data_IF_900857744911
#
_entry.id   IF_900857744911
#
_cell.length_a   1.000
_cell.length_b   1.000
_cell.length_c   1.000
_cell.angle_alpha   90.00
_cell.angle_beta   90.00
_cell.angle_gamma   90.00
#
_symmetry.space_group_name_H-M   'P 1'
#
loop_
_entity.id
_entity.type
_entity.pdbx_description
1 polymer ?
#
# COMPACT_ATOMS: atom_id res chain seq x y z
N UNK A 1 -6.73 -15.18 17.36
CA UNK A 1 -5.65 -14.92 16.24
C UNK A 1 -5.63 -13.97 15.86
N UNK A 2 -5.25 -12.81 15.76
CA UNK A 2 -5.23 -11.58 14.40
C UNK A 2 -3.76 -11.27 14.65
N UNK A 3 -2.99 -12.49 13.71
CA UNK A 3 -1.69 -11.94 13.82
C UNK A 3 -1.31 -12.55 12.18
N UNK A 4 -0.66 -11.86 11.73
CA UNK A 4 0.15 -12.63 9.93
C UNK A 4 1.43 -13.38 10.56
N UNK A 5 1.60 -13.94 10.27
CA UNK A 5 2.68 -15.03 10.46
C UNK A 5 3.48 -15.15 9.38
N UNK A 6 4.39 -14.45 8.78
CA UNK A 6 5.66 -14.47 7.05
C UNK A 6 6.32 -15.33 7.82
N UNK A 7 7.28 -15.85 7.30
CA UNK A 7 8.29 -17.18 7.60
C UNK A 7 9.77 -16.72 6.81
N UNK A 8 10.67 -16.59 7.47
CA UNK A 8 12.08 -16.67 7.15
C UNK A 8 12.73 -18.05 6.98
N UNK A 9 12.82 -18.40 5.35
CA UNK A 9 13.37 -19.82 5.10
C UNK A 9 14.52 -20.45 4.25
N UNK A 10 15.50 -20.96 4.51
CA UNK A 10 16.55 -21.32 3.87
C UNK A 10 15.78 -22.17 2.73
N UNK A 11 16.84 -22.32 1.61
CA UNK A 11 15.88 -22.68 0.49
C UNK A 11 16.50 -23.98 0.01
N UNK A 12 15.33 -24.84 -0.35
CA UNK A 12 15.64 -26.26 -0.99
C UNK A 12 14.43 -26.49 -2.25
N UNK A 13 14.72 -26.94 -3.20
CA UNK A 13 14.20 -27.22 -5.04
C UNK A 13 12.84 -28.25 -5.51
N UNK A 14 11.94 -27.50 -5.90
CA UNK A 14 11.15 -27.91 -6.80
C UNK A 14 10.39 -29.40 -6.68
N UNK A 15 9.27 -29.07 -7.10
CA UNK A 15 8.20 -30.39 -7.72
C UNK A 15 7.46 -29.28 -8.80
N UNK A 16 7.24 -29.94 -9.82
CA UNK A 16 6.48 -29.22 -11.05
C UNK A 16 5.28 -30.18 -11.69
N UNK A 17 4.15 -29.29 -12.35
CA UNK A 17 2.91 -30.21 -12.49
C UNK A 17 2.22 -28.75 -13.70
N UNK A 18 2.19 -29.52 -14.40
CA UNK A 18 1.92 -29.11 -16.03
C UNK A 18 0.68 -28.27 -16.38
N UNK A 19 -0.26 -28.86 -15.72
CA UNK A 19 -1.57 -28.25 -15.30
C UNK A 19 -2.01 -27.37 -14.85
N UNK A 20 -1.31 -26.58 -13.58
CA UNK A 20 -1.69 -25.98 -13.00
C UNK A 20 -0.88 -24.77 -13.29
N UNK A 21 0.21 -24.71 -14.71
CA UNK A 21 0.86 -23.62 -14.82
C UNK A 21 -0.14 -23.19 -15.52
N UNK A 22 -0.78 -23.91 -16.38
CA UNK A 22 -1.79 -23.64 -17.48
C UNK A 22 -2.65 -22.66 -17.28
N UNK A 23 -3.33 -22.69 -16.21
CA UNK A 23 -4.54 -21.87 -15.21
C UNK A 23 -4.06 -20.48 -14.21
N UNK A 24 -3.12 -21.03 -13.95
CA UNK A 24 -1.76 -19.71 -13.15
C UNK A 24 -1.92 -18.84 -14.38
N UNK A 25 -1.55 -19.10 -15.57
CA UNK A 25 -1.24 -18.00 -16.90
C UNK A 25 -2.86 -17.26 -17.31
N UNK A 26 -3.62 -17.55 -17.32
CA UNK A 26 -4.96 -17.14 -17.17
C UNK A 26 -5.12 -16.05 -15.83
N UNK A 27 -4.55 -16.49 -14.75
CA UNK A 27 -4.41 -15.58 -13.23
C UNK A 27 -3.43 -14.71 -13.49
N UNK A 28 -2.97 -14.23 -14.70
CA UNK A 28 -1.29 -12.93 -14.58
C UNK A 28 -0.29 -13.87 -14.17
N UNK A 29 -0.21 -15.20 -13.94
CA UNK A 29 0.90 -15.76 -13.19
C UNK A 29 1.38 -15.40 -11.84
N UNK A 30 0.60 -14.46 -11.43
CA UNK A 30 0.73 -14.47 -9.73
C UNK A 30 0.28 -15.19 -8.68
N UNK A 31 -1.31 -15.44 -8.94
CA UNK A 31 -1.83 -15.98 -8.31
C UNK A 31 -2.14 -17.82 -8.17
N UNK A 32 -2.14 -18.33 -6.88
CA UNK A 32 -2.01 -20.02 -7.28
C UNK A 32 -3.94 -20.12 -7.41
N UNK A 33 -4.33 -21.58 -7.92
CA UNK A 33 -5.58 -21.75 -8.22
C UNK A 33 -5.77 -22.67 -7.37
N UNK A 34 -5.43 -23.08 -6.03
CA UNK A 34 -5.72 -23.95 -4.86
C UNK A 34 -7.14 -23.53 -4.11
N UNK A 35 -7.94 -22.24 -4.32
CA UNK A 35 -8.38 -21.73 -3.57
C UNK A 35 -9.68 -21.89 -4.07
N UNK A 36 -10.89 -22.60 -2.95
CA UNK A 36 -11.87 -22.47 -3.28
C UNK A 36 -12.74 -21.05 -3.49
N UNK A 37 -13.16 -20.99 -4.80
CA UNK A 37 -13.97 -19.92 -6.11
C UNK A 37 -15.11 -19.06 -4.93
N UNK A 38 -16.09 -20.00 -3.78
CA UNK A 38 -16.96 -19.26 -3.77
C UNK A 38 -16.58 -18.39 -2.28
N UNK A 39 -15.50 -18.75 -1.74
CA UNK A 39 -14.87 -18.78 -0.11
C UNK A 39 -14.45 -17.13 -0.57
N UNK A 40 -14.21 -16.49 -2.06
CA UNK A 40 -13.40 -15.33 -1.96
C UNK A 40 -13.40 -15.06 -3.17
N UNK A 41 -14.66 -14.46 -3.55
CA UNK A 41 -15.09 -14.38 -5.16
C UNK A 41 -14.06 -13.30 -5.61
N UNK A 42 -13.63 -12.07 -5.02
CA UNK A 42 -12.67 -11.05 -5.16
C UNK A 42 -10.94 -12.00 -5.79
N UNK A 43 -11.02 -12.89 -4.98
CA UNK A 43 -9.59 -13.43 -5.58
C UNK A 43 -9.42 -13.55 -7.72
N UNK A 44 -10.65 -14.22 -7.77
CA UNK A 44 -11.10 -14.56 -9.22
C UNK A 44 -11.57 -13.69 -9.99
N UNK A 45 -12.39 -13.01 -9.73
CA UNK A 45 -13.22 -11.81 -10.06
C UNK A 45 -12.87 -10.35 -10.52
N UNK A 46 -11.67 -10.39 -9.72
CA UNK A 46 -11.08 -8.83 -10.00
C UNK A 46 -10.52 -8.42 -11.26
N UNK A 47 -10.22 -9.52 -12.02
CA UNK A 47 -9.87 -9.35 -13.69
C UNK A 47 -11.03 -9.41 -14.29
N UNK A 48 -12.55 -9.17 -14.16
CA UNK A 48 -13.34 -8.67 -15.36
C UNK A 48 -14.06 -6.84 -14.43
N UNK A 49 -13.57 -6.35 -13.84
CA UNK A 49 -13.84 -5.08 -13.21
C UNK A 49 -12.02 -4.23 -13.95
N UNK A 50 -11.14 -4.82 -13.69
CA UNK A 50 -9.66 -4.67 -13.86
C UNK A 50 -9.59 -4.85 -15.44
N UNK A 51 -9.01 -3.56 -15.86
CA UNK A 51 -7.71 -3.67 -17.06
C UNK A 51 -7.14 -4.38 -16.39
N UNK A 52 -6.32 -4.99 -17.37
CA UNK A 52 -5.26 -6.09 -17.63
C UNK A 52 -3.56 -5.00 -16.89
N UNK A 53 -2.85 -4.87 -16.05
CA UNK A 53 -2.18 -4.45 -15.33
C UNK A 53 -1.12 -4.42 -16.57
N UNK A 54 -0.53 -3.70 -16.87
CA UNK A 54 1.02 -3.62 -17.91
C UNK A 54 2.01 -4.11 -17.10
N UNK A 55 1.91 -4.01 -15.70
CA UNK A 55 3.50 -4.64 -15.39
C UNK A 55 3.05 -6.52 -14.66
N UNK A 56 4.10 -7.08 -15.49
CA UNK A 56 4.33 -8.34 -15.41
C UNK A 56 4.92 -8.69 -14.19
N UNK A 57 4.95 -9.62 -13.44
CA UNK A 57 5.85 -10.13 -12.43
C UNK A 57 6.81 -11.36 -12.82
N UNK A 58 7.90 -11.32 -12.30
CA UNK A 58 9.09 -11.81 -13.06
C UNK A 58 8.67 -12.84 -12.46
N UNK A 59 9.53 -13.80 -13.05
CA UNK A 59 9.33 -15.52 -13.09
C UNK A 59 9.79 -15.95 -11.93
N UNK A 60 10.86 -14.94 -11.56
CA UNK A 60 12.13 -15.15 -10.29
C UNK A 60 10.84 -14.88 -8.89
N UNK A 61 10.15 -13.63 -9.46
CA UNK A 61 9.09 -13.60 -7.94
C UNK A 61 7.85 -14.38 -8.13
N UNK A 62 7.51 -14.65 -9.19
CA UNK A 62 6.51 -16.15 -9.28
C UNK A 62 6.82 -17.50 -8.51
N UNK A 63 8.20 -17.76 -8.76
CA UNK A 63 8.72 -18.99 -8.32
C UNK A 63 9.30 -18.99 -6.81
N UNK A 64 9.64 -17.56 -6.38
CA UNK A 64 9.44 -17.69 -4.77
C UNK A 64 8.26 -16.99 -4.30
N UNK A 65 6.97 -16.72 -4.70
CA UNK A 65 6.11 -16.95 -4.07
C UNK A 65 5.51 -18.39 -3.50
N UNK A 66 5.36 -19.34 -4.78
CA UNK A 66 5.60 -20.40 -4.54
C UNK A 66 5.84 -21.73 -3.82
N UNK A 67 7.42 -20.87 -3.50
CA UNK A 67 8.16 -21.92 -2.57
C UNK A 67 7.87 -21.11 -1.20
N UNK A 68 7.69 -20.12 -1.07
CA UNK A 68 6.70 -19.34 0.23
C UNK A 68 5.64 -19.72 0.56
N UNK A 69 4.39 -20.38 -0.45
CA UNK A 69 3.39 -21.15 0.17
C UNK A 69 3.68 -22.42 0.49
N UNK A 70 4.54 -23.00 -0.12
CA UNK A 70 5.50 -24.76 0.48
C UNK A 70 5.52 -24.57 1.56
N UNK A 71 6.46 -23.25 2.26
CA UNK A 71 7.00 -23.16 3.68
C UNK A 71 5.90 -22.68 4.00
N UNK A 72 4.84 -22.07 4.07
CA UNK A 72 3.60 -21.71 4.97
C UNK A 72 2.86 -23.03 5.36
N UNK A 73 2.53 -23.88 4.08
CA UNK A 73 2.07 -25.31 4.63
C UNK A 73 2.94 -25.83 5.19
N UNK A 74 4.11 -25.81 5.44
CA UNK A 74 5.33 -26.97 6.28
C UNK A 74 5.13 -26.37 7.99
N UNK A 75 5.26 -25.08 7.51
CA UNK A 75 5.44 -23.99 9.15
C UNK A 75 4.46 -23.46 9.80
N UNK A 76 3.11 -22.89 8.77
CA UNK A 76 1.90 -22.48 9.01
C UNK A 76 1.38 -22.94 10.82
N UNK A 77 0.53 -21.89 11.10
CA UNK A 77 -0.44 -22.10 12.55
C UNK A 77 -1.09 -23.85 12.01
N UNK A 78 -1.25 -24.52 13.10
CA UNK A 78 -2.28 -26.00 13.20
C UNK A 78 -1.04 -26.64 12.53
N UNK A 79 0.67 -26.49 12.26
CA UNK A 79 1.34 -27.69 11.63
C UNK A 79 1.89 -27.94 13.02
N UNK A 80 2.79 -29.10 12.87
CA UNK A 80 3.57 -30.18 14.26
C UNK A 80 4.63 -29.26 14.16
N UNK A 81 5.28 -28.66 12.92
CA UNK A 81 6.27 -27.44 13.28
C UNK A 81 5.88 -26.52 13.85
N UNK A 82 5.42 -25.71 13.33
CA UNK A 82 4.33 -24.56 14.87
C UNK A 82 4.46 -25.28 16.11
N UNK A 83 3.81 -25.84 16.07
CA UNK A 83 3.38 -26.51 17.80
C UNK A 83 4.67 -26.40 18.19
N UNK A 84 5.59 -27.40 17.67
CA UNK A 84 7.29 -27.56 18.47
C UNK A 84 7.75 -26.07 18.60
N UNK A 85 7.64 -25.16 17.84
CA UNK A 85 8.44 -23.55 17.76
C UNK A 85 7.69 -22.83 18.48
N UNK A 86 6.44 -23.03 18.95
CA UNK A 86 5.92 -22.10 19.89
C UNK A 86 5.87 -22.75 21.68
N UNK A 87 6.09 -24.00 21.86
CA UNK A 87 6.70 -24.88 22.85
C UNK A 87 8.03 -24.50 22.99
N UNK A 88 9.06 -24.46 22.34
CA UNK A 88 10.47 -23.80 22.58
C UNK A 88 10.35 -22.60 22.64
N UNK A 89 9.60 -21.46 22.19
CA UNK A 89 9.42 -20.18 23.24
C UNK A 89 8.85 -20.13 24.11
N UNK A 90 7.86 -20.71 25.01
CA UNK A 90 7.05 -20.84 26.11
C UNK A 90 8.45 -20.89 27.11
N UNK A 91 9.08 -22.53 26.38
CA UNK A 91 10.02 -22.89 27.60
C UNK A 91 11.29 -22.31 27.41
N UNK A 92 11.70 -21.27 27.01
CA UNK A 92 12.94 -20.38 26.94
C UNK A 92 14.16 -21.62 26.58
N UNK A 93 14.05 -22.47 26.04
CA UNK A 93 14.79 -23.35 25.38
C UNK A 93 15.04 -23.68 24.09
N UNK A 94 16.63 -23.26 23.43
CA UNK A 94 17.04 -23.42 22.21
C UNK A 94 17.25 -24.59 22.14
N UNK A 95 16.81 -25.97 21.71
CA UNK A 95 16.74 -26.84 20.74
C UNK A 95 17.87 -26.67 19.61
N UNK A 96 18.78 -26.95 19.71
CA UNK A 96 19.89 -27.12 18.41
C UNK A 96 19.29 -27.63 17.16
N UNK A 97 18.29 -28.54 17.21
CA UNK A 97 18.29 -29.43 16.00
C UNK A 97 16.81 -28.79 15.30
N UNK A 98 15.73 -27.77 15.50
CA UNK A 98 14.64 -27.45 14.39
C UNK A 98 15.08 -26.11 13.89
N UNK A 99 15.84 -25.77 13.32
CA UNK A 99 16.25 -24.91 12.38
C UNK A 99 15.22 -24.07 11.23
N UNK A 100 14.49 -25.40 10.94
CA UNK A 100 13.57 -25.67 9.79
C UNK A 100 12.25 -23.97 9.75
N UNK A 101 12.13 -23.67 10.62
CA UNK A 101 11.13 -22.76 11.02
C UNK A 101 11.16 -21.41 11.36
N UNK A 102 11.77 -20.38 10.74
CA UNK A 102 11.79 -18.72 11.40
C UNK A 102 10.77 -17.92 11.44
N UNK A 103 9.73 -17.08 11.97
CA UNK A 103 8.58 -16.49 12.20
C UNK A 103 8.79 -15.16 12.11
N UNK A 104 8.27 -14.15 11.26
CA UNK A 104 7.89 -12.64 11.90
C UNK A 104 6.42 -12.60 11.83
N UNK A 105 6.07 -12.36 13.21
CA UNK A 105 4.99 -11.90 13.71
C UNK A 105 4.72 -10.64 13.51
N UNK A 106 3.39 -10.10 12.45
CA UNK A 106 3.04 -9.17 12.65
C UNK A 106 2.03 -8.52 13.55
N UNK A 107 2.07 -7.25 14.05
CA UNK A 107 1.68 -7.41 15.20
C UNK A 107 0.77 -5.30 14.68
N UNK A 108 -0.35 -5.22 14.82
CA UNK A 108 -1.41 -4.41 14.23
C UNK A 108 -1.28 -3.46 15.64
N UNK A 109 -1.33 -2.32 14.99
CA UNK A 109 -1.36 -0.88 15.52
C UNK A 109 -2.80 -0.46 15.19
N UNK A 110 -2.80 0.86 16.34
CA UNK A 110 -4.43 1.67 16.22
C UNK A 110 -4.49 2.47 15.11
N UNK A 111 -3.54 2.35 14.34
CA UNK A 111 -3.48 3.45 13.15
C UNK A 111 -4.55 3.22 11.79
N UNK A 112 -5.00 3.52 10.84
CA UNK A 112 -6.11 4.12 10.09
C UNK A 112 -5.82 2.43 9.11
N UNK A 113 -6.73 2.33 8.73
CA UNK A 113 -6.64 1.08 7.34
C UNK A 113 -5.29 1.13 6.55
N UNK A 114 -5.37 2.44 6.06
CA UNK A 114 -4.45 2.40 4.69
C UNK A 114 -2.88 2.07 5.28
N UNK A 115 -2.66 2.76 7.00
CA UNK A 115 -1.49 2.49 6.98
C UNK A 115 -1.05 0.55 7.75
N UNK A 116 -2.05 0.45 8.13
CA UNK A 116 -2.37 -1.20 8.01
C UNK A 116 -1.73 -1.75 7.13
N UNK A 117 -2.37 -1.45 5.67
CA UNK A 117 -1.82 -1.82 4.72
C UNK A 117 -0.68 -2.45 3.93
N UNK A 118 -0.51 -0.51 4.23
CA UNK A 118 1.01 -0.94 3.47
C UNK A 118 2.03 -1.49 4.53
N UNK A 119 1.74 -1.76 5.81
CA UNK A 119 2.25 -2.58 6.95
C UNK A 119 2.20 -3.64 7.02
N UNK A 120 1.01 -4.48 6.65
CA UNK A 120 1.20 -5.61 6.93
C UNK A 120 0.25 -6.52 8.28
N UNK A 121 -1.41 -6.01 8.34
CA UNK A 121 -2.46 -5.88 9.42
C UNK A 121 -2.34 -7.52 10.60
N UNK A 122 -2.15 -7.43 11.82
CA UNK A 122 -3.06 -7.80 13.08
C UNK A 122 -2.39 -8.01 14.21
N UNK A 123 -3.47 -7.64 15.19
CA UNK A 123 -3.43 -6.45 16.94
C UNK A 123 -2.70 -7.11 17.43
N UNK A 124 -2.10 -6.56 18.51
CA UNK A 124 -1.03 -7.33 19.74
C UNK A 124 -0.85 -5.83 20.67
N UNK A 125 -1.40 -5.65 21.83
CA UNK A 125 -1.36 -4.10 22.65
C UNK A 125 -0.11 -4.73 23.74
N UNK A 126 0.77 -5.44 24.15
CA UNK A 126 1.66 -5.31 25.00
C UNK A 126 3.04 -5.39 24.59
N UNK A 127 3.09 -4.80 23.01
CA UNK A 127 4.08 -4.14 22.63
C UNK A 127 4.86 -2.47 22.34
N UNK A 128 5.93 -2.42 23.24
CA UNK A 128 6.36 -0.76 22.90
C UNK A 128 7.66 -0.74 23.16
N UNK A 129 8.16 0.48 23.09
CA UNK A 129 9.60 0.63 23.52
C UNK A 129 10.33 0.11 24.69
N UNK A 130 9.37 0.35 25.27
CA UNK A 130 10.19 -0.09 27.12
C UNK A 130 10.10 -1.73 27.12
N UNK A 131 9.43 -2.38 26.08
CA UNK A 131 9.52 -3.99 26.16
C UNK A 131 11.20 -4.05 26.38
N UNK A 132 11.48 -5.30 27.23
CA UNK A 132 13.18 -5.19 27.25
C UNK A 132 13.67 -6.34 26.64
N UNK A 133 12.87 -6.57 25.31
CA UNK A 133 12.91 -7.44 23.93
C UNK A 133 12.98 -7.04 23.00
N UNK A 134 13.08 -5.17 23.41
CA UNK A 134 12.94 -4.50 21.77
C UNK A 134 14.14 -3.59 21.43
N UNK A 135 14.00 -4.32 20.58
CA UNK A 135 15.81 -4.04 19.38
C UNK A 135 16.55 -2.89 20.17
N UNK A 136 16.22 -1.81 19.54
CA UNK A 136 16.51 -0.13 19.95
C UNK A 136 16.57 -0.44 21.61
N UNK A 137 15.92 -0.99 22.23
CA UNK A 137 16.32 -0.65 23.73
C UNK A 137 17.64 -1.48 23.80
N UNK A 138 17.49 -2.85 23.79
CA UNK A 138 18.95 -3.91 24.34
C UNK A 138 19.62 -3.48 23.45
N UNK A 139 20.04 -2.19 22.27
CA UNK A 139 21.01 -1.87 22.19
C UNK A 139 21.79 -0.82 22.94
N UNK A 140 20.35 0.24 22.91
CA UNK A 140 20.62 1.47 24.13
C UNK A 140 20.99 1.04 25.46
N UNK A 141 20.42 0.06 26.37
CA UNK A 141 21.38 -0.94 27.06
C UNK A 141 22.35 -1.05 27.07
N UNK A 142 22.86 -1.81 25.59
CA UNK A 142 24.84 -2.47 25.47
C UNK A 142 24.09 -3.61 25.95
N UNK A 143 22.65 -4.28 25.76
CA UNK A 143 23.10 -5.81 26.05
C UNK A 143 23.05 -6.75 24.96
N UNK A 144 22.42 -5.94 23.24
CA UNK A 144 22.98 -6.90 22.39
C UNK A 144 24.48 -5.85 21.41
N UNK A 145 24.88 -6.41 20.45
CA UNK A 145 25.53 -5.71 19.40
C UNK A 145 25.92 -6.54 18.46
N UNK A 146 26.40 -6.34 17.19
CA UNK A 146 26.47 -6.71 15.80
C UNK A 146 27.35 -7.82 16.03
N UNK A 147 28.40 -8.19 16.80
CA UNK A 147 29.34 -9.39 17.35
C UNK A 147 28.34 -10.74 18.68
N UNK A 148 27.03 -10.27 18.65
CA UNK A 148 26.31 -11.02 19.83
C UNK A 148 26.00 -12.23 19.15
N UNK A 149 26.73 -13.53 19.90
CA UNK A 149 26.80 -14.74 19.01
C UNK A 149 25.55 -15.68 18.99
N UNK A 150 24.86 -15.45 20.94
CA UNK A 150 23.65 -16.31 21.01
C UNK A 150 22.66 -15.36 21.13
N UNK A 151 21.77 -15.09 19.67
CA UNK A 151 20.89 -14.32 19.73
C UNK A 151 19.33 -14.78 20.41
N UNK A 152 18.76 -13.61 20.87
CA UNK A 152 17.40 -14.06 21.94
C UNK A 152 16.44 -14.69 21.35
N UNK A 153 15.72 -15.82 21.90
CA UNK A 153 14.48 -16.52 20.90
C UNK A 153 13.81 -15.87 20.34
N UNK A 154 12.96 -14.50 20.86
CA UNK A 154 12.56 -13.53 20.69
C UNK A 154 13.11 -11.63 20.33
N UNK A 155 12.85 -11.40 19.46
CA UNK A 155 12.75 -9.79 19.36
C UNK A 155 12.06 -9.05 19.06
N UNK A 156 11.62 -7.97 19.67
CA UNK A 156 10.76 -6.98 18.84
C UNK A 156 11.61 -5.96 18.54
N UNK A 157 10.97 -5.79 17.41
CA UNK A 157 11.18 -4.54 16.33
C UNK A 157 10.31 -3.09 16.21
N UNK A 158 10.45 -2.61 16.73
CA UNK A 158 9.74 -1.09 16.81
C UNK A 158 9.81 -0.24 15.47
N UNK A 159 8.91 -0.48 14.57
CA UNK A 159 9.22 -0.04 13.12
C UNK A 159 7.54 1.19 12.98
N UNK A 160 7.56 1.77 13.99
CA UNK A 160 6.36 3.29 13.90
C UNK A 160 6.62 3.86 13.67
N UNK A 161 6.32 5.23 13.20
CA UNK A 161 6.91 6.39 12.73
C UNK A 161 7.42 7.21 14.00
N UNK A 162 7.43 7.18 14.99
CA UNK A 162 7.84 7.72 16.33
C UNK A 162 9.51 6.43 17.22
N UNK A 163 9.52 5.90 16.16
CA UNK A 163 10.69 5.47 16.39
C UNK A 163 12.16 5.84 16.41
N UNK A 164 13.19 6.01 17.35
CA UNK A 164 14.29 6.26 18.09
C UNK A 164 15.50 5.87 16.62
N UNK A 165 16.68 6.70 17.06
CA UNK A 165 17.58 6.51 16.45
C UNK A 165 18.60 4.82 16.22
N UNK A 166 18.57 4.35 17.60
CA UNK A 166 18.49 2.95 17.57
C UNK A 166 17.56 2.04 17.21
N UNK A 167 16.26 1.95 17.19
CA UNK A 167 15.41 1.40 16.29
C UNK A 167 15.88 1.45 15.05
N UNK A 168 15.76 2.95 14.21
CA UNK A 168 16.40 3.06 12.92
C UNK A 168 17.64 1.98 12.40
N UNK A 169 18.57 1.91 13.63
CA UNK A 169 19.28 0.76 12.57
C UNK A 169 19.25 -0.67 11.85
N UNK A 170 18.04 -1.07 12.72
CA UNK A 170 17.38 -1.98 11.54
C UNK A 170 17.60 -2.04 10.59
N UNK A 171 17.90 -0.89 9.42
CA UNK A 171 18.28 -0.11 8.44
C UNK A 171 19.58 -0.62 7.59
N UNK A 172 20.70 -1.24 8.81
CA UNK A 172 21.71 -1.52 9.06
C UNK A 172 22.04 -2.65 8.70
N UNK A 173 23.64 -3.25 7.14
CA UNK A 173 23.44 -4.33 7.30
C UNK A 173 24.01 -5.17 7.80
N UNK A 174 24.86 -4.31 9.01
CA UNK A 174 25.80 -5.45 10.24
C UNK A 174 24.60 -5.66 11.20
N UNK A 175 23.88 -5.09 11.47
CA UNK A 175 22.60 -5.75 12.53
C UNK A 175 21.60 -6.33 11.80
N UNK A 176 21.06 -6.51 10.33
CA UNK A 176 20.53 -7.37 10.13
C UNK A 176 21.51 -9.08 9.82
N UNK A 177 22.82 -9.03 10.20
CA UNK A 177 23.43 -9.88 10.20
C UNK A 177 23.11 -10.91 11.51
N UNK A 178 22.86 -9.95 12.52
CA UNK A 178 22.42 -10.72 13.94
C UNK A 178 20.97 -10.82 13.50
N UNK A 179 19.97 -10.05 13.03
CA UNK A 179 18.93 -10.10 13.54
C UNK A 179 18.23 -11.21 12.69
N UNK A 180 18.83 -11.51 11.34
CA UNK A 180 18.41 -13.12 10.57
C UNK A 180 18.68 -14.29 11.66
N UNK A 181 19.31 -14.13 12.75
CA UNK A 181 19.14 -15.51 13.12
C UNK A 181 18.44 -15.85 14.40
N UNK A 182 17.64 -14.49 14.88
CA UNK A 182 16.29 -14.49 15.74
C UNK A 182 15.36 -15.57 15.19
N UNK A 183 14.97 -16.83 15.97
CA UNK A 183 13.75 -17.56 15.46
C UNK A 183 12.40 -17.02 15.15
N UNK A 184 12.06 -15.99 16.04
CA UNK A 184 10.89 -14.94 16.63
C UNK A 184 11.01 -13.86 16.46
N UNK A 185 10.60 -12.93 15.39
CA UNK A 185 11.07 -11.38 15.28
C UNK A 185 9.17 -10.88 15.19
N UNK A 186 8.89 -9.84 16.08
CA UNK A 186 7.70 -9.37 16.15
C UNK A 186 7.78 -7.61 15.94
N UNK A 187 7.20 -7.65 14.84
CA UNK A 187 7.18 -6.42 14.35
C UNK A 187 6.18 -5.65 14.09
N UNK A 188 5.59 -4.49 14.83
CA UNK A 188 5.15 -3.06 14.96
C UNK A 188 5.37 -2.28 13.75
N UNK A 189 4.66 -1.81 12.68
CA UNK A 189 4.80 -1.01 11.99
C UNK A 189 3.58 -0.30 11.61
N UNK A 190 3.43 1.22 11.02
CA UNK A 190 2.41 1.72 10.66
C UNK A 190 2.99 2.72 9.28
N UNK A 191 4.25 2.63 8.51
CA UNK A 191 5.04 3.16 7.33
C UNK A 191 5.66 1.67 6.13
N UNK A 192 5.17 2.58 5.23
CA UNK A 192 5.81 1.98 4.27
C UNK A 192 7.32 1.56 4.03
N UNK A 193 7.90 0.81 4.73
CA UNK A 193 9.30 0.88 4.95
C UNK A 193 10.20 0.05 3.77
N UNK A 194 9.45 -0.27 2.61
CA UNK A 194 10.23 -0.89 1.46
C UNK A 194 11.18 -0.19 0.94
N UNK A 195 11.49 0.96 0.83
CA UNK A 195 12.26 1.45 0.27
C UNK A 195 14.16 1.42 1.00
N UNK A 196 13.87 1.42 2.41
CA UNK A 196 15.04 1.33 2.95
C UNK A 196 15.70 -0.09 2.90
N UNK A 197 14.61 -0.98 2.46
CA UNK A 197 15.40 -2.28 2.36
C UNK A 197 15.82 -2.41 1.04
N UNK A 198 15.81 -1.60 0.24
CA UNK A 198 16.53 -1.55 -1.28
C UNK A 198 18.29 -1.12 -0.81
N UNK A 199 18.34 -0.46 0.09
CA UNK A 199 19.37 0.60 0.56
C UNK A 199 20.49 -0.39 1.17
N UNK A 200 19.96 -1.65 1.82
CA UNK A 200 20.59 -2.91 2.65
C UNK A 200 21.44 -3.87 1.06
N UNK A 201 22.67 -4.07 1.21
CA UNK A 201 23.08 -4.03 -0.13
C UNK A 201 22.86 -5.73 0.06
N UNK A 202 22.94 -6.79 0.78
CA UNK A 202 22.62 -7.82 0.99
C UNK A 202 21.24 -8.46 0.58
N UNK A 203 19.83 -7.33 0.38
CA UNK A 203 18.83 -7.69 0.12
C UNK A 203 18.87 -6.73 -1.02
N UNK A 204 19.05 -6.05 -1.55
CA UNK A 204 19.11 -4.91 -3.06
C UNK A 204 19.18 -6.45 -3.97
N UNK A 205 20.32 -7.12 -3.90
CA UNK A 205 20.35 -8.04 -5.09
C UNK A 205 20.06 -9.45 -4.89
N UNK A 206 19.38 -9.08 -4.48
CA UNK A 206 17.50 -10.25 -3.91
C UNK A 206 16.65 -9.44 -4.71
N UNK A 207 16.51 -8.27 -4.35
CA UNK A 207 15.09 -7.59 -4.69
C UNK A 207 15.09 -6.90 -6.26
N UNK A 208 16.22 -7.07 -7.10
CA UNK A 208 16.86 -6.74 -8.22
C UNK A 208 15.91 -8.00 -9.34
N UNK A 209 16.20 -9.15 -8.68
CA UNK A 209 15.90 -10.20 -9.13
C UNK A 209 14.33 -10.35 -8.91
N UNK A 210 13.47 -9.84 -7.96
CA UNK A 210 12.34 -10.10 -7.44
C UNK A 210 11.39 -8.97 -8.08
N UNK A 211 11.89 -7.87 -8.57
CA UNK A 211 11.79 -6.68 -9.29
C UNK A 211 12.28 -5.66 -10.15
N UNK A 212 12.68 -6.62 -11.42
CA UNK A 212 13.25 -5.95 -12.46
C UNK A 212 13.12 -4.03 -12.86
N UNK A 213 11.78 -4.20 -12.65
CA UNK A 213 11.16 -2.60 -12.53
C UNK A 213 10.63 -2.06 -11.13
N UNK A 214 10.97 -1.59 -11.04
CA UNK A 214 11.54 -1.38 -9.11
C UNK A 214 10.69 -0.69 -8.58
N UNK A 215 9.61 0.04 -9.64
CA UNK A 215 8.52 0.53 -8.93
C UNK A 215 6.83 -0.45 -8.98
N UNK A 216 7.56 -1.62 -8.91
CA UNK A 216 6.31 -2.22 -8.79
C UNK A 216 6.04 -3.58 -7.64
N UNK A 217 7.52 -2.94 -6.13
CA UNK A 217 6.75 -3.97 -5.66
C UNK A 217 5.48 -4.13 -4.60
N UNK A 218 4.92 -2.84 -4.45
CA UNK A 218 3.93 -2.79 -3.53
C UNK A 218 2.35 -2.78 -4.75
N UNK A 219 2.48 -2.95 -6.19
CA UNK A 219 1.88 -3.28 -7.11
C UNK A 219 1.41 -4.89 -7.00
N UNK A 220 3.02 -5.49 -7.29
CA UNK A 220 2.50 -6.71 -7.13
C UNK A 220 2.60 -7.11 -5.56
N UNK A 221 2.96 -7.12 -4.95
CA UNK A 221 2.66 -7.88 -3.43
C UNK A 221 1.06 -7.61 -2.92
N UNK A 222 0.72 -6.50 -2.88
CA UNK A 222 -0.51 -5.87 -2.40
C UNK A 222 -1.91 -6.69 -3.44
N UNK A 223 -1.10 -7.22 -4.67
CA UNK A 223 -2.21 -7.72 -5.51
C UNK A 223 -2.58 -9.47 -4.96
N UNK A 224 -1.22 -10.02 -4.57
CA UNK A 224 -1.24 -10.87 -4.37
C UNK A 224 -1.78 -11.22 -2.50
N UNK A 225 -1.72 -10.41 -2.08
CA UNK A 225 -2.09 -10.36 -0.48
C UNK A 225 -3.11 -10.08 -0.46
N UNK A 226 -4.04 -9.16 -1.35
CA UNK A 226 -5.25 -8.36 -0.88
C UNK A 226 -6.33 -8.72 -1.56
N UNK A 227 -7.46 -9.80 -1.34
CA UNK A 227 -8.34 -10.42 -1.91
C UNK A 227 -9.36 -9.74 -0.76
N UNK A 228 -10.50 -8.67 -1.07
CA UNK A 228 -11.53 -8.41 -0.04
C UNK A 228 -12.10 -9.67 0.49
N UNK A 229 -13.17 -9.88 1.41
CA UNK A 229 -14.23 -10.58 1.42
C UNK A 229 -15.20 -10.11 0.89
N UNK A 230 -15.81 -11.20 0.35
CA UNK A 230 -17.24 -11.64 0.20
C UNK A 230 -18.48 -10.12 0.09
N UNK A 231 -18.30 -9.60 1.23
CA UNK A 231 -19.19 -8.96 2.03
C UNK A 231 -18.27 -7.46 0.84
N UNK A 232 -17.34 -6.99 1.33
CA UNK A 232 -16.56 -5.82 0.51
C UNK A 232 -16.38 -6.01 -0.58
N UNK A 233 -16.48 -7.18 -1.17
CA UNK A 233 -16.17 -7.13 -2.51
C UNK A 233 -17.85 -7.32 -3.37
N UNK A 234 -18.63 -7.37 -2.82
CA UNK A 234 -20.40 -6.95 -2.89
C UNK A 234 -20.11 -5.45 -2.67
N UNK A 235 -19.56 -4.90 -2.18
CA UNK A 235 -19.82 -3.17 -2.26
C UNK A 235 -19.11 -2.69 -3.36
N UNK A 236 -17.76 -3.07 -3.36
CA UNK A 236 -17.07 -2.56 -4.91
C UNK A 236 -18.33 -3.17 -6.08
N UNK A 237 -18.66 -4.23 -6.22
CA UNK A 237 -19.18 -4.83 -7.40
C UNK A 237 -20.42 -3.80 -7.77
N UNK A 238 -20.96 -3.95 -6.90
CA UNK A 238 -22.69 -2.97 -6.87
C UNK A 238 -22.23 -1.30 -7.24
N UNK A 239 -21.45 -0.89 -6.71
CA UNK A 239 -20.96 0.38 -6.57
C UNK A 239 -20.78 0.66 -7.98
N UNK A 240 -19.50 -0.38 -8.84
CA UNK A 240 -18.88 0.11 -9.92
C UNK A 240 -20.17 -0.37 -11.12
N UNK A 241 -20.67 -1.75 -10.30
CA UNK A 241 -21.90 -1.96 -11.47
C UNK A 241 -23.04 -0.54 -12.20
N UNK A 242 -23.53 -0.07 -10.60
CA UNK A 242 -24.74 0.89 -10.59
C UNK A 242 -23.99 2.15 -11.44
N UNK A 243 -22.89 2.85 -11.10
CA UNK A 243 -22.31 4.76 -11.42
C UNK A 243 -20.92 4.29 -12.22
N UNK A 244 -20.59 3.36 -12.01
CA UNK A 244 -18.86 3.59 -13.50
C UNK A 244 -18.83 2.68 -14.38
N UNK A 245 -19.78 1.78 -14.42
CA UNK A 245 -19.53 0.55 -15.60
C UNK A 245 -19.74 1.59 -17.09
N UNK A 246 -20.82 1.84 -17.20
CA UNK A 246 -21.20 2.67 -17.81
C UNK A 246 -20.29 3.99 -18.85
N UNK A 247 -19.48 4.49 -17.33
CA UNK A 247 -19.12 5.64 -18.53
C UNK A 247 -17.76 5.30 -19.47
N UNK A 248 -17.56 6.36 -20.41
CA UNK A 248 -16.29 5.86 -21.39
C UNK A 248 -14.87 5.80 -20.62
N UNK A 249 -14.64 6.98 -19.40
CA UNK A 249 -13.37 7.24 -18.40
C UNK A 249 -13.73 7.20 -17.28
N UNK A 250 -13.28 7.08 -16.22
CA UNK A 250 -13.53 6.47 -14.81
C UNK A 250 -12.26 7.94 -14.27
N UNK A 251 -12.42 8.97 -13.35
CA UNK A 251 -11.74 9.53 -13.15
C UNK A 251 -11.73 9.37 -10.86
N UNK A 252 -10.37 8.89 -10.79
CA UNK A 252 -10.84 8.68 -8.74
C UNK A 252 -10.02 10.34 -8.62
N UNK A 253 -10.82 10.50 -7.50
CA UNK A 253 -10.31 11.59 -6.84
C UNK A 253 -10.28 11.52 -5.52
N UNK A 254 -9.03 11.46 -4.88
CA UNK A 254 -9.47 10.62 -3.49
C UNK A 254 -8.52 12.40 -2.53
N UNK A 255 -9.87 12.18 -1.55
CA UNK A 255 -9.55 13.79 -1.09
C UNK A 255 -9.20 13.38 0.55
N UNK A 256 -7.96 14.34 1.03
CA UNK A 256 -7.92 13.64 2.65
C UNK A 256 -7.50 15.39 3.00
N UNK A 257 -8.02 15.30 3.95
CA UNK A 257 -7.84 17.00 4.82
C UNK A 257 -7.32 16.28 6.48
N UNK A 258 -5.54 17.20 6.08
CA UNK A 258 -4.96 16.96 7.56
C UNK A 258 -4.62 18.07 8.36
N UNK A 259 -5.90 18.18 9.52
CA UNK A 259 -5.94 19.04 10.68
C UNK A 259 -6.44 18.70 11.75
N UNK A 260 -6.41 19.81 12.95
CA UNK A 260 -7.04 19.40 14.54
C UNK A 260 -8.83 19.58 14.07
N UNK A 261 -8.91 20.65 12.77
CA UNK A 261 -10.41 21.43 12.88
C UNK A 261 -10.69 20.62 11.36
N UNK A 262 -10.55 19.02 10.84
CA UNK A 262 -10.86 19.16 9.75
C UNK A 262 -12.48 19.04 9.31
N UNK A 263 -12.31 19.43 8.19
CA UNK A 263 -13.74 20.27 7.68
C UNK A 263 -13.75 20.37 6.16
N UNK A 264 -14.86 20.99 5.60
CA UNK A 264 -14.69 21.59 4.10
C UNK A 264 -13.63 22.32 4.02
N UNK A 265 -13.28 22.65 2.98
CA UNK A 265 -12.04 23.62 2.85
C UNK A 265 -12.11 24.36 1.62
N UNK A 266 -12.80 25.46 1.16
CA UNK A 266 -12.76 26.25 -0.29
C UNK A 266 -11.73 25.62 -0.97
N UNK A 267 -10.37 26.65 -0.76
CA UNK A 267 -9.22 26.42 -1.01
C UNK A 267 -8.67 24.92 -1.71
N UNK A 268 -9.22 23.82 -1.15
CA UNK A 268 -8.75 22.46 -1.27
C UNK A 268 -9.77 22.26 -2.27
N UNK A 269 -11.07 22.54 -2.83
CA UNK A 269 -11.64 22.51 -3.64
C UNK A 269 -11.62 23.03 -4.88
N UNK A 270 -10.46 24.08 -4.77
CA UNK A 270 -9.90 25.66 -5.90
C UNK A 270 -9.03 24.17 -6.03
N UNK A 271 -7.89 23.89 -5.19
CA UNK A 271 -7.01 23.09 -5.68
C UNK A 271 -7.61 22.09 -6.35
N UNK A 272 -8.39 20.87 -6.57
CA UNK A 272 -9.52 19.69 -6.90
C UNK A 272 -9.30 20.60 -8.17
N UNK A 273 -9.92 21.46 -8.37
CA UNK A 273 -10.47 21.77 -9.65
C UNK A 273 -9.57 22.59 -11.42
N UNK A 274 -8.80 23.62 -10.46
CA UNK A 274 -7.34 23.69 -11.27
C UNK A 274 -6.26 22.80 -11.36
N UNK A 275 -6.21 21.94 -10.37
CA UNK A 275 -5.66 20.39 -10.83
C UNK A 275 -6.04 19.46 -12.09
N UNK A 276 -6.95 19.23 -11.53
CA UNK A 276 -7.90 18.61 -12.77
C UNK A 276 -8.50 19.19 -14.19
N UNK A 277 -8.96 20.75 -14.20
CA UNK A 277 -8.68 20.79 -15.37
C UNK A 277 -7.41 21.44 -15.72
N UNK A 278 -6.34 21.96 -15.35
CA UNK A 278 -5.14 22.03 -15.62
C UNK A 278 -4.26 21.14 -16.56
N UNK A 279 -4.55 19.48 -15.91
CA UNK A 279 -3.72 18.58 -16.22
C UNK A 279 -5.07 18.01 -17.40
N UNK A 280 -6.17 18.41 -17.68
CA UNK A 280 -6.99 18.15 -18.47
C UNK A 280 -7.82 16.54 -18.12
N UNK A 281 -7.87 16.25 -17.19
CA UNK A 281 -8.72 15.10 -16.59
C UNK A 281 -10.40 15.75 -16.36
N UNK A 282 -10.75 17.15 -15.81
CA UNK A 282 -12.40 17.78 -16.44
C UNK A 282 -12.21 18.63 -17.27
N UNK A 283 -12.86 18.37 -17.72
CA UNK A 283 -13.38 20.22 -18.45
C UNK A 283 -13.65 21.35 -17.90
N UNK A 284 -13.32 21.94 -18.49
CA UNK A 284 -13.31 23.37 -17.90
C UNK A 284 -15.67 23.75 -18.35
N UNK A 285 -16.28 24.39 -17.12
CA UNK A 285 -17.42 24.72 -17.15
C UNK A 285 -17.39 25.62 -18.61
N UNK A 286 -18.20 25.44 -19.22
CA UNK A 286 -18.52 26.86 -20.30
C UNK A 286 -19.12 28.12 -20.34
N UNK A 287 -18.58 29.20 -20.82
CA UNK A 287 -19.21 30.47 -20.30
C UNK A 287 -20.40 30.57 -21.50
N UNK A 288 -21.22 31.13 -20.72
CA UNK A 288 -23.05 31.10 -21.26
C UNK A 288 -23.00 31.29 -22.48
N UNK A 289 -22.19 31.84 -23.26
CA UNK A 289 -22.74 32.10 -24.63
C UNK A 289 -21.77 31.04 -25.84
N UNK A 290 -21.33 30.32 -25.79
CA UNK A 290 -20.86 28.95 -26.36
C UNK A 290 -21.86 28.20 -26.14
N UNK A 291 -22.73 28.25 -27.51
CA UNK A 291 -23.90 27.25 -28.04
C UNK A 291 -22.80 26.01 -28.99
N UNK A 292 -22.57 25.04 -28.20
CA UNK A 292 -21.69 23.57 -28.52
C UNK A 292 -22.37 22.90 -29.79
N UNK A 293 -21.57 22.86 -31.00
CA UNK A 293 -22.74 21.88 -31.76
C UNK A 293 -22.46 20.49 -31.45
N UNK A 294 -23.58 20.05 -31.07
CA UNK A 294 -24.11 19.04 -30.53
C UNK A 294 -24.21 18.09 -31.86
N UNK A 295 -22.76 17.65 -32.38
CA UNK A 295 -22.55 16.54 -33.58
C UNK A 295 -21.71 15.12 -33.33
N UNK A 296 -21.17 15.35 -31.91
CA UNK A 296 -21.24 14.19 -31.65
C UNK A 296 -21.54 13.23 -30.46
N UNK A 297 -21.71 12.32 -30.08
CA UNK A 297 -22.27 11.44 -28.86
C UNK A 297 -21.81 12.11 -27.87
N UNK A 298 -22.04 12.73 -26.58
CA UNK A 298 -21.27 13.01 -25.92
C UNK A 298 -20.59 12.23 -25.03
N UNK A 299 -19.02 12.43 -25.12
CA UNK A 299 -18.60 10.95 -23.97
C UNK A 299 -19.08 11.03 -22.26
N UNK A 300 -19.33 10.18 -21.79
CA UNK A 300 -19.46 10.15 -20.51
C UNK A 300 -18.12 9.67 -19.55
N UNK A 301 -18.19 10.92 -18.74
CA UNK A 301 -16.90 10.34 -18.07
C UNK A 301 -17.60 10.37 -16.08
N UNK A 302 -17.34 9.37 -15.78
CA UNK A 302 -17.74 9.40 -14.44
C UNK A 302 -16.21 9.52 -13.28
N UNK A 303 -16.38 10.33 -11.89
CA UNK A 303 -15.85 10.96 -11.48
C UNK A 303 -16.25 10.28 -9.78
N UNK A 304 -15.04 9.14 -9.42
CA UNK A 304 -15.40 8.67 -8.14
C UNK A 304 -14.50 9.80 -7.33
N UNK A 305 -15.01 10.40 -6.43
CA UNK A 305 -14.81 11.10 -4.91
C UNK A 305 -14.94 10.50 -3.93
N UNK A 306 -13.87 9.89 -3.11
CA UNK A 306 -13.67 9.37 -1.88
C UNK A 306 -13.17 10.55 -0.93
N UNK A 307 -14.05 10.55 -0.07
CA UNK A 307 -13.76 11.76 1.28
C UNK A 307 -14.47 11.51 2.64
N UNK A 308 -13.67 11.94 3.56
CA UNK A 308 -14.43 11.65 4.87
C UNK A 308 -15.42 13.08 4.67
N UNK A 309 -15.33 14.20 3.67
CA UNK A 309 -16.14 15.47 3.90
C UNK A 309 -17.10 15.30 2.66
N UNK A 310 -18.24 14.89 2.08
CA UNK A 310 -19.11 14.76 0.85
C UNK A 310 -19.47 16.21 0.21
N UNK A 311 -19.29 16.99 1.01
CA UNK A 311 -19.40 18.71 -0.01
C UNK A 311 -18.38 19.47 -0.85
N UNK A 312 -17.07 18.02 -1.16
CA UNK A 312 -16.36 17.98 -2.28
C UNK A 312 -16.90 17.38 -3.21
N UNK A 313 -17.66 16.27 -3.07
CA UNK A 313 -18.60 15.75 -3.96
C UNK A 313 -19.72 16.56 -4.55
N UNK A 314 -20.45 16.78 -3.76
CA UNK A 314 -21.28 18.11 -3.60
C UNK A 314 -21.39 18.97 -4.44
N UNK A 315 -20.18 19.57 -4.18
CA UNK A 315 -19.74 21.04 -4.99
C UNK A 315 -19.49 21.02 -6.65
N UNK A 316 -18.72 19.58 -6.75
CA UNK A 316 -18.23 19.14 -8.05
C UNK A 316 -19.46 18.92 -8.66
N UNK A 317 -20.71 18.20 -8.00
CA UNK A 317 -21.63 17.88 -8.93
C UNK A 317 -22.18 19.06 -9.06
N UNK A 318 -22.86 20.21 -8.48
CA UNK A 318 -23.56 21.09 -8.54
C UNK A 318 -22.97 22.14 -10.10
N UNK A 319 -21.19 21.65 -9.79
CA UNK A 319 -20.72 22.85 -11.00
C UNK A 319 -20.63 22.14 -12.24
N UNK A 320 -20.92 21.21 -12.51
CA UNK A 320 -21.40 20.07 -13.63
C UNK A 320 -22.72 20.16 -13.93
N UNK A 321 -23.77 19.96 -12.98
CA UNK A 321 -25.05 20.12 -12.97
C UNK A 321 -25.65 21.70 -13.97
N UNK A 322 -25.11 23.04 -13.25
CA UNK A 322 -25.25 23.97 -13.40
C UNK A 322 -24.39 24.51 -14.82
N UNK A 323 -23.77 24.32 -14.83
CA UNK A 323 -23.01 24.66 -16.49
C UNK A 323 -22.42 23.28 -17.43
N UNK A 324 -22.77 23.42 -18.53
CA UNK A 324 -22.64 22.38 -19.71
C UNK A 324 -20.84 22.63 -19.41
N UNK A 325 -20.56 21.70 -19.74
CA UNK A 325 -18.95 21.46 -20.31
C UNK A 325 -18.91 21.82 -21.77
N UNK A 326 -17.74 22.66 -21.46
CA UNK A 326 -16.62 22.98 -22.35
C UNK A 326 -16.26 22.60 -23.87
N UNK A 327 -16.15 21.16 -23.56
CA UNK A 327 -15.80 19.97 -24.61
C UNK A 327 -17.14 18.79 -25.05
N UNK A 328 -18.57 19.29 -24.27
CA UNK A 328 -20.06 18.74 -24.47
C UNK A 328 -19.59 17.20 -23.90
N UNK A 329 -18.89 16.94 -23.06
CA UNK A 329 -18.62 16.02 -22.00
C UNK A 329 -19.23 15.83 -21.28
N UNK A 330 -20.41 14.78 -20.92
CA UNK A 330 -21.03 14.47 -19.90
C UNK A 330 -20.30 13.72 -19.02
N UNK A 331 -20.77 14.61 -17.59
CA UNK A 331 -20.01 14.03 -16.34
C UNK A 331 -20.58 14.01 -15.04
N UNK A 332 -20.39 12.53 -15.00
CA UNK A 332 -21.16 12.25 -13.30
C UNK A 332 -20.63 11.70 -12.33
N UNK A 333 -20.52 12.71 -11.58
CA UNK A 333 -20.08 12.38 -10.04
C UNK A 333 -20.83 11.72 -9.06
N UNK A 334 -19.83 10.73 -8.43
CA UNK A 334 -20.21 9.80 -7.07
C UNK A 334 -19.74 9.85 -6.48
N UNK A 335 -20.00 9.70 -4.91
CA UNK A 335 -19.18 9.78 -3.90
C UNK A 335 -19.95 8.09 -3.35
N UNK A 336 -19.15 7.27 -2.77
CA UNK A 336 -19.93 6.05 -1.74
C UNK A 336 -20.23 6.26 -0.63
N UNK A 337 -19.48 7.21 0.11
CA UNK A 337 -19.71 7.35 1.72
C UNK A 337 -18.84 8.56 2.06
N UNK A 338 -19.98 9.20 2.95
CA UNK A 338 -19.23 10.50 3.63
C UNK A 338 -19.28 11.17 5.48
N UNK A 339 -18.11 9.88 5.38
CA UNK A 339 -18.13 9.19 6.97
C UNK A 339 -18.19 10.57 8.09
N UNK A 340 -17.64 11.65 7.57
CA UNK A 340 -17.59 12.86 8.09
C UNK A 340 -16.18 12.67 9.37
N UNK A 341 -16.16 11.11 10.38
CA UNK A 341 -15.11 10.95 11.27
C UNK A 341 -14.50 9.53 10.68
N UNK A 342 -12.95 9.56 11.03
CA UNK A 342 -12.15 8.38 10.95
C UNK A 342 -12.72 7.50 11.98
N UNK A 343 -13.33 6.27 12.07
CA UNK A 343 -13.68 5.53 13.01
C UNK A 343 -13.02 4.42 12.60
N UNK A 344 -11.71 4.70 13.25
CA UNK A 344 -10.85 3.39 12.84
C UNK A 344 -11.24 2.08 14.26
N UNK A 345 -10.85 0.88 13.64
CA UNK A 345 -11.74 -0.39 14.40
C UNK A 345 -12.66 -0.72 14.07
N UNK A 346 -14.18 0.15 13.64
CA UNK A 346 -15.18 -0.31 13.51
C UNK A 346 -15.35 -0.97 12.02
N UNK A 347 -15.81 -2.04 12.50
CA UNK A 347 -15.61 -3.75 11.43
C UNK A 347 -16.09 -2.79 9.83
N UNK A 348 -17.54 -2.24 9.99
CA UNK A 348 -18.48 -1.89 8.70
C UNK A 348 -17.94 -0.45 8.44
N UNK A 349 -16.95 0.49 9.19
CA UNK A 349 -16.07 1.71 8.65
C UNK A 349 -15.25 1.20 7.58
N UNK A 350 -14.12 0.18 8.12
CA UNK A 350 -13.13 -0.53 7.51
C UNK A 350 -13.43 -1.45 6.17
N UNK A 351 -14.76 -1.67 5.95
CA UNK A 351 -15.19 -2.57 5.72
C UNK A 351 -15.52 -1.12 3.96
N UNK A 352 -15.94 -0.42 4.28
CA UNK A 352 -16.08 0.39 3.59
C UNK A 352 -14.93 1.72 3.11
N UNK A 353 -14.05 1.88 4.02
CA UNK A 353 -12.71 2.43 3.49
C UNK A 353 -12.42 1.55 2.15
N UNK A 354 -12.02 0.08 3.12
CA UNK A 354 -11.62 -0.79 1.55
C UNK A 354 -12.16 -1.02 0.28
N UNK A 355 -13.81 -0.75 0.49
CA UNK A 355 -14.29 -1.36 -1.21
C UNK A 355 -14.23 0.25 -1.93
N UNK A 356 -13.84 1.72 -1.09
CA UNK A 356 -13.37 2.38 -1.91
C UNK A 356 -12.04 2.84 -2.05
N UNK A 357 -10.93 2.10 -1.30
CA UNK A 357 -9.88 2.40 -2.02
C UNK A 357 -9.72 1.39 -3.19
N UNK A 358 -10.78 0.21 -3.45
CA UNK A 358 -10.61 -0.39 -4.07
C UNK A 358 -11.57 -0.12 -5.55
N UNK A 359 -12.66 0.50 -5.35
CA UNK A 359 -13.41 1.35 -6.44
C UNK A 359 -12.43 2.48 -7.02
N UNK A 360 -11.55 3.07 -6.03
CA UNK A 360 -10.40 4.46 -6.68
C UNK A 360 -9.43 3.39 -7.45
N UNK A 361 -8.97 2.38 -7.28
CA UNK A 361 -8.04 1.23 -7.92
C UNK A 361 -8.89 0.78 -9.38
N UNK A 362 -9.70 1.06 -9.49
CA UNK A 362 -10.61 0.64 -11.04
C UNK A 362 -10.47 1.83 -11.82
N UNK A 363 -9.91 2.92 -11.53
CA UNK A 363 -10.19 4.41 -11.95
C UNK A 363 -8.83 3.86 -13.70
N UNK A 364 -9.14 4.79 -14.47
CA UNK A 364 -8.54 5.02 -15.36
C UNK A 364 -7.00 6.27 -15.29
N UNK A 365 -7.58 7.32 -14.42
CA UNK A 365 -6.75 8.31 -13.74
C UNK A 365 -6.96 8.51 -12.29
N UNK A 366 -6.42 8.96 -11.57
CA UNK A 366 -6.24 9.09 -10.08
C UNK A 366 -5.48 10.33 -9.79
N UNK A 367 -6.44 11.25 -9.32
CA UNK A 367 -5.93 12.30 -7.80
C UNK A 367 -5.76 11.78 -6.78
N UNK A 368 -4.87 11.77 -5.93
CA UNK A 368 -4.49 11.71 -4.73
C UNK A 368 -4.15 12.70 -3.66
N UNK A 369 -4.53 13.19 -2.51
CA UNK A 369 -3.90 13.74 -1.39
C UNK A 369 -2.63 13.56 -0.82
N UNK A 370 -1.48 14.69 -0.71
CA UNK A 370 0.00 14.40 -0.33
C UNK A 370 -0.56 13.57 1.28
N UNK A 371 0.45 12.45 1.36
CA UNK A 371 0.83 11.85 2.58
C UNK A 371 -0.37 10.38 2.84
N UNK A 372 -1.61 10.86 2.27
CA UNK A 372 -2.20 10.31 2.56
C UNK A 372 -2.04 8.16 2.13
N UNK A 373 -1.93 7.43 2.96
CA UNK A 373 -1.81 6.27 2.93
C UNK A 373 -2.99 5.66 2.33
N UNK A 374 -4.20 5.85 2.10
CA UNK A 374 -5.20 5.74 1.41
C UNK A 374 -4.99 6.01 -0.07
N UNK A 375 -4.16 6.58 -0.47
CA UNK A 375 -4.11 6.96 -1.77
C UNK A 375 -3.41 6.41 -2.56
N UNK A 376 -2.36 6.31 -1.64
CA UNK A 376 -0.82 4.86 -1.85
C UNK A 376 -1.55 3.51 -1.92
N UNK A 377 -2.83 3.09 -0.84
CA UNK A 377 -2.84 1.84 -1.39
C UNK A 377 -4.02 1.83 -2.89
N UNK A 378 -4.77 2.63 -3.37
CA UNK A 378 -5.51 2.68 -4.14
C UNK A 378 -4.36 3.16 -5.51
N UNK A 379 -3.71 3.94 -5.50
CA UNK A 379 -2.77 4.06 -6.80
C UNK A 379 -1.83 2.09 -7.33
N UNK A 380 -1.22 1.89 -6.15
CA UNK A 380 -0.82 0.72 -6.09
C UNK A 380 -1.14 -0.73 -6.67
N UNK A 381 -2.83 -1.26 -6.09
CA UNK A 381 -3.42 -1.77 -6.00
C UNK A 381 -3.91 -1.61 -7.80
N UNK A 382 -3.84 -0.22 -8.23
CA UNK A 382 -4.35 -0.05 -9.94
C UNK A 382 -3.34 0.02 -10.76
N UNK A 383 -2.45 -0.07 -9.82
CA UNK A 383 -0.92 0.16 -11.19
C UNK A 383 -1.29 1.66 -11.67
N UNK A 384 -1.23 2.74 -10.53
CA UNK A 384 -1.82 3.82 -11.23
C UNK A 384 -0.69 4.97 -10.70
N UNK A 385 -0.14 6.19 -11.53
CA UNK A 385 0.57 6.81 -11.26
C UNK A 385 -0.44 8.18 -11.55
N UNK A 386 -0.44 8.78 -9.80
CA UNK A 386 -1.29 9.69 -9.67
C UNK A 386 -1.02 10.86 -9.80
N UNK A 387 -2.03 12.07 -10.41
CA UNK A 387 -1.84 13.65 -10.07
C UNK A 387 -1.52 13.86 -8.33
N UNK A 388 -0.91 14.49 -7.72
CA UNK A 388 -0.86 14.42 -6.69
C UNK A 388 -1.00 15.84 -5.82
N UNK A 389 -2.38 16.40 -5.26
CA UNK A 389 -2.77 17.24 -4.33
C UNK A 389 -1.79 18.08 -3.72
N UNK A 390 -0.87 18.57 -3.84
CA UNK A 390 0.53 19.48 -2.95
C UNK A 390 -0.14 19.74 -1.44
N UNK A 391 -0.79 20.39 -1.56
CA UNK A 391 -0.98 21.36 0.07
C UNK A 391 -1.57 20.41 0.32
N UNK A 392 -1.30 20.74 2.10
CA UNK A 392 -1.98 20.73 3.34
C UNK A 392 -2.75 22.04 3.77
N UNK A 393 -4.13 22.20 3.98
CA UNK A 393 -5.10 23.19 4.73
C UNK A 393 -4.38 24.29 5.75
N UNK A 394 -3.16 23.67 6.03
CA UNK A 394 -2.78 24.55 7.22
C UNK A 394 -1.76 25.62 6.57
N UNK A 395 -1.12 25.90 5.44
CA UNK A 395 -0.69 26.76 4.86
C UNK A 395 -1.61 27.74 4.53
N UNK A 396 -2.72 28.61 4.65
CA UNK A 396 -3.67 29.99 4.54
C UNK A 396 -2.93 30.68 3.41
N UNK A 397 -2.05 30.03 2.65
CA UNK A 397 -1.80 30.88 1.33
C UNK A 397 -2.15 30.61 -0.10
N UNK A 398 -2.33 31.07 -0.78
CA UNK A 398 -3.50 31.20 -2.25
C UNK A 398 -2.89 29.79 -2.35
N UNK A 399 -3.73 29.26 -3.84
CA UNK A 399 -3.62 28.08 -3.99
C UNK A 399 -2.37 28.39 -4.96
N UNK A 400 -1.42 27.16 -4.62
CA UNK A 400 0.34 27.37 -5.20
C UNK A 400 0.15 26.75 -6.54
N UNK A 401 0.99 27.27 -7.01
CA UNK A 401 1.13 26.63 -8.79
C UNK A 401 2.20 25.65 -8.98
N UNK A 402 2.38 24.55 -8.86
CA UNK A 402 1.28 24.16 -9.83
C UNK A 402 0.32 22.99 -8.51
N UNK A 403 -0.94 23.26 -8.70
CA UNK A 403 -2.05 23.07 -7.88
C UNK A 403 -1.83 21.42 -7.37
N UNK A 404 -1.25 20.81 -8.78
CA UNK A 404 -0.77 19.04 -8.22
C UNK A 404 0.67 18.97 -8.89
N UNK A 405 0.93 17.52 -9.03
CA UNK A 405 2.20 17.17 -9.52
C UNK A 405 2.01 15.65 -10.24
N UNK A 406 2.60 14.89 -11.33
CA UNK A 406 2.59 13.83 -11.92
C UNK A 406 3.36 13.28 -10.80
N UNK A 407 3.03 12.05 -10.20
CA UNK A 407 4.03 11.19 -9.37
C UNK A 407 5.51 11.25 -10.63
N UNK A 408 6.09 10.46 -10.12
CA UNK A 408 6.76 10.22 -10.73
C UNK A 408 6.66 8.52 -10.82
N UNK A 409 6.16 7.37 -9.71
CA UNK A 409 6.01 6.82 -9.96
C UNK A 409 4.73 6.04 -8.73
N UNK A 410 4.25 4.69 -9.31
CA UNK A 410 2.71 4.32 -8.28
C UNK A 410 3.35 3.83 -7.00
N UNK A 411 4.66 3.48 -6.67
CA UNK A 411 5.23 3.48 -5.44
C UNK A 411 4.31 4.21 -4.15
N UNK A 412 4.14 3.74 -2.96
CA UNK A 412 3.93 4.52 -1.74
C UNK A 412 5.18 5.35 -1.37
N UNK A 413 5.00 6.18 -0.88
CA UNK A 413 6.20 6.86 0.22
C UNK A 413 6.62 6.87 1.38
N UNK A 414 7.41 6.18 1.77
CA UNK A 414 8.17 5.68 3.10
C UNK A 414 9.00 7.30 3.61
N UNK A 415 7.45 7.63 4.67
CA UNK A 415 7.34 9.28 5.16
C UNK A 415 8.63 9.71 6.31
N UNK A 416 8.52 8.07 6.89
CA UNK A 416 9.92 8.16 7.97
C UNK A 416 11.14 7.87 8.01
N UNK A 417 11.85 7.99 6.50
CA UNK A 417 13.09 7.36 6.21
C UNK A 417 13.73 7.70 7.12
N UNK A 418 15.08 6.62 7.20
CA UNK A 418 16.16 6.55 8.41
C UNK A 418 17.01 7.80 7.66
N UNK A 419 17.01 9.11 7.23
CA UNK A 419 17.79 9.99 6.70
C UNK A 419 19.19 10.09 6.97
N UNK A 420 19.37 9.77 8.31
CA UNK A 420 20.69 9.64 9.38
C UNK A 420 21.58 8.04 9.06
N UNK A 421 22.57 8.08 9.58
CA UNK A 421 23.46 6.94 9.62
C UNK A 421 24.03 6.00 8.57
N UNK A 422 23.90 5.01 8.19
CA UNK A 422 24.61 3.50 7.40
C UNK A 422 23.67 4.07 6.00
N UNK A 423 22.69 4.13 5.79
CA UNK A 423 22.25 4.87 4.75
C UNK A 423 22.05 6.01 3.99
N UNK A 424 22.24 7.08 4.93
CA UNK A 424 22.61 8.39 4.40
C UNK A 424 23.16 8.78 3.11
N UNK A 425 24.36 8.20 2.60
CA UNK A 425 25.08 7.74 1.55
C UNK A 425 24.41 7.63 0.18
N UNK A 426 23.58 6.43 0.77
CA UNK A 426 23.33 5.62 -0.32
C UNK A 426 22.02 6.16 -0.48
N UNK A 427 21.07 6.72 0.23
CA UNK A 427 20.28 7.11 -0.48
C UNK A 427 20.30 7.98 -1.49
N UNK A 428 21.25 9.19 -1.19
CA UNK A 428 21.99 10.38 -2.70
C UNK A 428 22.62 9.45 -3.89
N UNK A 429 23.37 8.10 -3.36
CA UNK A 429 23.93 7.44 -5.12
C UNK A 429 23.06 6.78 -5.22
N UNK A 430 21.67 6.10 -4.82
CA UNK A 430 20.85 5.28 -5.33
C UNK A 430 20.00 5.66 -6.59
N UNK A 431 19.87 5.48 -7.60
CA UNK A 431 19.33 5.94 -8.88
C UNK A 431 17.49 5.78 -8.71
N UNK A 432 17.34 4.76 -8.20
CA UNK A 432 15.99 4.10 -8.46
C UNK A 432 15.40 4.44 -6.95
N UNK A 433 16.25 5.38 -5.93
CA UNK A 433 15.33 6.13 -4.97
C UNK A 433 15.19 7.79 -4.60
N UNK A 434 14.17 8.38 -4.69
CA UNK A 434 14.00 9.48 -4.99
C UNK A 434 13.37 9.91 -3.50
N UNK A 435 13.60 11.55 -3.73
CA UNK A 435 12.71 11.94 -2.40
C UNK A 435 11.09 12.39 -2.88
N UNK A 436 10.28 11.51 -2.39
CA UNK A 436 8.78 11.70 -2.51
C UNK A 436 8.25 13.02 -3.04
N UNK A 437 7.46 13.42 -3.58
CA UNK A 437 6.71 14.40 -4.42
C UNK A 437 5.62 15.25 -3.29
N UNK A 438 5.26 14.36 -2.55
CA UNK A 438 4.60 15.16 -1.42
C UNK A 438 5.14 15.27 0.10
N UNK A 439 6.35 15.09 0.38
CA UNK A 439 6.62 14.94 1.33
C UNK A 439 8.38 14.76 0.93
N UNK A 440 9.13 15.91 1.56
CA UNK A 440 10.17 15.45 2.10
C UNK A 440 10.51 15.82 3.33
N UNK A 441 11.21 14.82 4.24
CA UNK A 441 12.34 13.95 3.92
C UNK A 441 12.04 12.82 3.51
N UNK A 442 10.51 12.47 2.99
CA UNK A 442 10.07 10.53 3.12
C UNK A 442 10.72 10.10 1.36
N UNK A 443 10.85 9.36 1.18
CA UNK A 443 11.77 8.56 0.19
C UNK A 443 10.55 7.28 -0.55
N UNK A 444 10.97 7.33 -1.90
CA UNK A 444 10.18 6.15 -2.79
C UNK A 444 10.71 5.71 -3.83
N UNK A 445 10.41 4.16 -4.11
CA UNK A 445 10.79 3.89 -5.43
C UNK A 445 10.94 4.33 -6.95
N UNK A 446 11.24 4.47 -7.70
CA UNK A 446 11.19 5.07 -8.80
C UNK A 446 12.13 3.76 -9.97
N UNK A 447 11.16 3.29 -10.92
CA UNK A 447 12.11 3.07 -11.85
C UNK A 447 12.57 4.14 -12.66
N UNK A 448 13.81 3.43 -12.98
CA UNK A 448 15.06 4.54 -13.34
C UNK A 448 14.72 3.92 -14.85
N UNK A 449 14.67 5.22 -15.85
CA UNK A 449 14.42 4.99 -17.05
C UNK A 449 15.99 5.38 -17.79
N UNK A 450 17.20 4.24 -17.75
CA UNK A 450 18.00 4.66 -18.79
C UNK A 450 17.39 5.29 -19.83
#
# INVERSE_FOLDING_TARGET
MRSLIIFLGSFDTSSNDSKQQQMEKKIGGLLATEFDEKSCLSRYHQSSLRKPSPYKPSSYLVSKLRRYEKLHKRCGPGTEAYKRATEQLDANQVRSSDKECRYVVWVATEYGLGNRIISMIGQIDSYNTDYSRCYGTMLKNHAINSTTTIPPLHLYLHLLHDYRAEDKTFYCQENQAFIKNVPWLVVKANIYFVPSLWLIPSFQTKLIKLFPQKDTVFHHLSRYLLHPTNQVWGMVTRSYNAYLSKADEILGIQVRVFGRRAGYFQHVMDQILDCTQREKLLPEPAQESQMMNISKTPKLKAVLVTSLHPEYSDNLKSIFLERPSSTGEMVLVYQPSGERVQQTDKKLHDQKALAEMYLLSLADKLVTSTRSTFGYVAQGLGGLKPWILLYEPRNRKAPADPPCVRAMSMEPCFIRAPLHGCQAKTIKTTPFIKYCEDWNPGIKLVDDPK
#
